data_IF_887231825006
#
_entry.id   IF_887231825006
#
_cell.length_a   1.000
_cell.length_b   1.000
_cell.length_c   1.000
_cell.angle_alpha   90.00
_cell.angle_beta   90.00
_cell.angle_gamma   90.00
#
_symmetry.space_group_name_H-M   'P 1'
#
loop_
_entity.id
_entity.type
_entity.pdbx_description
1 polymer ?
#
# COMPACT_ATOMS: atom_id res chain seq x y z
N UNK A 1 42.69 24.15 44.92
CA UNK A 1 43.57 24.78 44.01
C UNK A 1 44.00 23.80 42.75
N UNK A 2 43.61 24.30 41.51
CA UNK A 2 43.56 24.04 40.26
C UNK A 2 45.05 24.37 39.91
N UNK A 3 45.91 23.48 39.26
CA UNK A 3 47.13 24.11 38.37
C UNK A 3 46.33 24.94 37.05
N UNK A 4 46.87 26.13 36.55
CA UNK A 4 46.40 26.44 35.85
C UNK A 4 47.28 25.60 34.08
N UNK A 5 47.41 25.88 33.00
CA UNK A 5 47.90 25.25 32.17
C UNK A 5 48.43 26.70 31.75
N UNK A 6 50.02 26.08 30.89
CA UNK A 6 50.67 27.59 30.85
C UNK A 6 50.58 27.84 29.32
N UNK A 7 49.93 28.90 29.18
CA UNK A 7 49.34 29.74 27.75
C UNK A 7 50.82 29.79 26.84
N UNK A 8 51.76 29.78 26.77
CA UNK A 8 53.15 29.34 25.62
C UNK A 8 53.54 28.22 24.85
N UNK A 9 52.58 26.92 25.33
CA UNK A 9 53.51 26.15 24.64
C UNK A 9 52.36 25.78 23.07
N UNK A 10 51.75 26.79 22.85
CA UNK A 10 51.11 26.40 21.68
C UNK A 10 52.06 26.12 20.43
N UNK A 11 52.99 25.01 20.37
CA UNK A 11 53.17 24.45 19.20
C UNK A 11 52.49 25.19 17.93
N UNK A 12 53.76 25.33 16.58
CA UNK A 12 53.24 25.71 15.27
C UNK A 12 52.86 24.12 14.39
N UNK A 13 53.32 23.17 15.04
CA UNK A 13 52.70 22.00 14.77
C UNK A 13 51.52 21.90 14.86
N UNK A 14 50.76 22.03 16.38
CA UNK A 14 48.94 22.13 16.36
C UNK A 14 48.16 22.67 15.27
N UNK A 15 48.88 23.60 14.55
CA UNK A 15 48.19 24.53 13.16
C UNK A 15 47.71 24.02 12.06
N UNK A 16 48.48 22.61 11.76
CA UNK A 16 48.19 22.02 10.83
C UNK A 16 48.29 20.33 10.62
N UNK A 17 47.11 20.01 11.43
CA UNK A 17 46.75 18.44 11.48
C UNK A 17 45.58 18.69 10.29
N UNK A 18 46.40 18.82 9.38
CA UNK A 18 45.41 19.22 7.86
C UNK A 18 44.93 17.52 7.55
N UNK A 19 44.93 16.66 8.63
CA UNK A 19 44.61 14.87 8.29
C UNK A 19 43.03 14.62 9.14
N UNK A 20 42.38 15.15 9.19
CA UNK A 20 41.03 15.32 9.75
C UNK A 20 40.48 16.25 8.10
N UNK A 21 40.77 15.57 7.38
CA UNK A 21 39.00 15.76 6.41
C UNK A 21 38.25 14.56 6.71
N UNK A 22 37.60 15.73 7.28
CA UNK A 22 35.77 14.46 7.47
C UNK A 22 36.07 13.86 6.45
N UNK A 23 35.90 12.28 6.12
CA UNK A 23 35.49 11.77 4.77
C UNK A 23 34.09 12.18 4.41
N UNK A 24 34.76 12.58 3.00
CA UNK A 24 33.07 12.82 2.51
C UNK A 24 31.80 12.16 2.90
N UNK A 25 30.91 12.86 3.49
CA UNK A 25 29.69 12.06 3.83
C UNK A 25 28.89 12.10 2.96
N UNK A 26 29.15 10.81 2.34
CA UNK A 26 28.17 10.15 1.18
C UNK A 26 26.56 10.59 1.20
N UNK A 27 26.11 11.36 0.12
CA UNK A 27 24.59 11.41 0.66
C UNK A 27 24.04 9.92 0.56
N UNK A 28 22.74 10.36 1.45
CA UNK A 28 22.18 8.77 1.58
C UNK A 28 22.01 7.86 0.47
N UNK A 29 21.51 8.58 -0.50
CA UNK A 29 21.77 7.51 -1.97
C UNK A 29 22.67 7.08 -2.50
N UNK A 30 24.12 7.95 -2.69
CA UNK A 30 25.06 7.01 -2.47
C UNK A 30 25.74 6.59 -1.75
N UNK A 31 25.59 6.51 -0.07
CA UNK A 31 25.71 5.55 0.39
C UNK A 31 25.20 3.93 0.76
N UNK A 32 23.55 4.46 -0.52
CA UNK A 32 22.61 2.97 -0.34
C UNK A 32 23.54 2.08 -2.12
N UNK A 33 24.49 2.76 -2.90
CA UNK A 33 25.11 2.34 -3.97
C UNK A 33 26.41 1.68 -3.46
N UNK A 34 26.72 1.98 -2.76
CA UNK A 34 28.06 1.99 -1.95
C UNK A 34 27.76 1.04 -1.26
N UNK A 35 26.64 0.57 -0.66
CA UNK A 35 26.23 -0.74 0.28
C UNK A 35 26.00 -1.87 -0.60
N UNK A 36 25.44 -1.31 -1.80
CA UNK A 36 24.96 -2.36 -2.70
C UNK A 36 23.61 -2.81 -2.74
N UNK A 37 22.78 -1.95 -1.99
CA UNK A 37 21.09 -1.51 -1.63
C UNK A 37 20.53 -1.61 -3.30
N UNK A 38 21.05 -0.54 -3.66
CA UNK A 38 20.53 0.20 -5.02
C UNK A 38 21.42 -0.01 -6.00
N UNK A 39 21.52 0.24 -7.28
CA UNK A 39 22.57 -0.28 -8.35
C UNK A 39 22.89 1.26 -9.25
N UNK A 40 22.42 2.62 -8.62
CA UNK A 40 22.65 3.72 -8.93
C UNK A 40 21.52 4.78 -8.22
N UNK A 41 21.46 5.66 -8.21
CA UNK A 41 21.17 7.03 -7.12
C UNK A 41 19.99 7.34 -7.82
N UNK A 42 19.67 6.28 -9.28
CA UNK A 42 18.35 6.83 -9.65
C UNK A 42 17.36 5.85 -9.70
N UNK A 43 17.86 4.63 -9.13
CA UNK A 43 16.84 3.49 -8.86
C UNK A 43 15.65 3.36 -8.25
N UNK A 44 15.44 4.44 -7.23
CA UNK A 44 14.13 4.58 -6.34
C UNK A 44 13.12 5.13 -7.19
N UNK A 45 13.60 5.94 -8.38
CA UNK A 45 12.33 5.92 -9.73
C UNK A 45 11.31 7.15 -8.80
N UNK A 46 10.28 7.57 -9.50
CA UNK A 46 9.21 8.03 -8.78
C UNK A 46 8.85 7.69 -7.69
N UNK A 47 8.44 8.67 -6.31
CA UNK A 47 7.92 8.08 -5.37
C UNK A 47 9.23 7.44 -4.25
N UNK A 48 10.34 7.09 -4.82
CA UNK A 48 11.23 7.06 -4.02
C UNK A 48 11.54 5.66 -3.19
N UNK A 49 11.01 4.72 -4.00
CA UNK A 49 10.89 3.49 -3.16
C UNK A 49 11.96 2.60 -3.21
N UNK A 50 12.25 1.90 -2.14
CA UNK A 50 13.70 1.32 -1.98
C UNK A 50 12.99 -0.63 -1.91
N UNK A 51 13.55 -1.22 -3.01
CA UNK A 51 13.36 -2.52 -3.38
C UNK A 51 13.78 -3.65 -2.21
N UNK A 52 13.31 -4.65 -1.83
CA UNK A 52 14.23 -5.74 -1.09
C UNK A 52 13.92 -6.82 -2.65
N UNK A 53 15.27 -7.14 -2.74
CA UNK A 53 15.18 -8.04 -3.81
C UNK A 53 15.37 -9.06 -3.49
N UNK A 54 15.51 -9.48 -2.35
CA UNK A 54 15.37 -11.16 -1.33
C UNK A 54 13.90 -11.58 -1.20
N UNK A 55 13.22 -10.12 -1.03
CA UNK A 55 11.73 -10.78 -0.55
C UNK A 55 10.98 -10.64 -2.20
N UNK A 56 9.70 -11.64 -1.85
CA UNK A 56 8.87 -11.59 -2.81
C UNK A 56 8.12 -10.08 -3.29
N UNK A 57 7.58 -10.21 -4.69
CA UNK A 57 7.34 -8.78 -5.12
C UNK A 57 5.84 -8.64 -4.56
N UNK A 58 5.30 -9.63 -4.09
CA UNK A 58 3.89 -9.59 -3.37
C UNK A 58 4.15 -10.22 -2.04
N UNK A 59 3.65 -9.10 -1.01
CA UNK A 59 2.97 -7.84 -1.26
C UNK A 59 3.99 -6.75 -1.24
N UNK A 60 3.03 -5.95 -2.08
CA UNK A 60 4.19 -4.85 -2.48
C UNK A 60 4.93 -3.92 -1.50
N UNK A 61 3.70 -3.90 -0.26
CA UNK A 61 4.48 -3.21 0.73
C UNK A 61 5.10 -3.52 1.59
N UNK A 62 5.90 -5.15 1.36
CA UNK A 62 6.97 -5.63 1.78
C UNK A 62 8.13 -5.74 1.03
N UNK A 63 7.88 -5.80 -0.05
CA UNK A 63 8.97 -5.79 -1.63
C UNK A 63 9.95 -4.30 -1.44
N UNK A 64 8.85 -3.13 -1.19
CA UNK A 64 9.29 -2.08 -0.50
C UNK A 64 9.24 -1.37 0.71
N UNK A 65 9.71 -2.27 1.23
CA UNK A 65 9.27 -1.81 2.62
C UNK A 65 9.75 -0.07 3.33
N UNK A 66 10.30 0.71 2.32
CA UNK A 66 10.94 1.87 2.70
C UNK A 66 11.28 2.48 1.55
N UNK A 67 10.91 4.01 1.54
CA UNK A 67 11.22 5.20 0.35
C UNK A 67 12.30 5.99 1.00
N UNK A 68 13.27 6.51 -0.05
CA UNK A 68 13.97 7.73 0.29
C UNK A 68 13.41 8.82 -0.45
N UNK A 69 12.55 9.93 0.21
CA UNK A 69 11.80 11.05 -0.28
C UNK A 69 11.68 12.22 0.56
N UNK A 70 11.10 12.95 -0.02
CA UNK A 70 10.65 14.48 0.77
C UNK A 70 9.16 14.64 0.31
N UNK A 71 8.67 14.15 0.88
CA UNK A 71 7.05 13.81 0.94
C UNK A 71 6.44 15.72 1.02
N UNK A 72 5.36 16.19 0.50
CA UNK A 72 5.05 17.71 0.29
C UNK A 72 4.60 18.14 1.67
N UNK A 73 4.80 17.25 2.80
CA UNK A 73 4.65 17.63 4.20
C UNK A 73 5.81 17.69 4.78
N UNK A 74 7.29 17.41 4.35
CA UNK A 74 8.59 17.50 5.27
C UNK A 74 9.59 18.41 4.15
N UNK A 75 10.39 19.09 5.35
CA UNK A 75 11.19 19.81 4.72
C UNK A 75 12.18 19.53 4.32
N UNK A 76 12.89 18.08 4.44
CA UNK A 76 14.06 18.06 3.61
C UNK A 76 13.58 16.05 3.31
N UNK A 77 14.05 15.39 2.83
CA UNK A 77 14.11 13.89 2.24
C UNK A 77 14.44 13.21 3.36
N UNK A 78 13.84 11.89 3.31
CA UNK A 78 14.37 11.14 4.37
C UNK A 78 13.85 9.93 4.40
N UNK A 79 14.12 8.90 5.19
CA UNK A 79 13.34 7.20 4.89
C UNK A 79 12.14 7.18 5.47
N UNK A 80 11.34 6.84 4.42
CA UNK A 80 9.78 6.74 5.23
C UNK A 80 9.74 5.05 5.03
N UNK A 81 8.53 4.30 6.30
CA UNK A 81 8.07 3.53 5.66
C UNK A 81 7.10 2.88 5.35
N UNK A 82 6.76 2.01 4.41
CA UNK A 82 5.82 2.44 3.74
C UNK A 82 4.36 1.39 4.70
N UNK A 83 4.34 0.90 5.53
CA UNK A 83 3.89 0.31 6.50
C UNK A 83 4.25 0.67 8.03
N UNK A 84 3.60 0.97 8.60
CA UNK A 84 4.43 0.63 10.31
C UNK A 84 5.09 -0.65 10.63
N UNK A 85 4.89 -1.85 10.01
CA UNK A 85 5.44 -3.07 10.83
C UNK A 85 6.42 -3.50 9.79
N UNK A 86 7.17 -2.36 8.97
CA UNK A 86 8.24 -2.41 8.27
C UNK A 86 9.37 -2.05 9.21
N UNK A 87 8.93 -1.64 10.50
CA UNK A 87 10.28 -1.27 10.59
C UNK A 87 11.27 -1.83 11.40
N UNK A 88 10.51 -3.42 11.49
CA UNK A 88 11.30 -4.68 11.83
C UNK A 88 12.33 -5.30 11.04
N UNK A 89 11.99 -5.07 10.05
CA UNK A 89 12.53 -5.86 8.90
C UNK A 89 13.98 -5.76 8.42
N UNK A 90 14.55 -6.91 8.57
CA UNK A 90 16.55 -6.89 8.07
C UNK A 90 16.46 -5.85 7.24
N UNK A 91 15.83 -5.84 6.10
CA UNK A 91 16.46 -4.90 4.90
C UNK A 91 16.30 -3.41 5.48
N UNK A 92 15.27 -3.17 6.25
CA UNK A 92 15.13 -1.66 6.57
C UNK A 92 16.42 -1.02 7.64
N UNK A 93 16.63 -2.19 8.58
CA UNK A 93 17.93 -1.59 9.31
C UNK A 93 18.71 -1.73 8.47
N UNK A 94 19.26 -3.00 7.47
CA UNK A 94 20.25 -2.72 6.99
C UNK A 94 20.47 -1.05 6.03
N UNK A 95 19.55 -0.55 5.22
CA UNK A 95 18.91 0.66 4.81
C UNK A 95 19.22 1.94 5.79
N UNK A 96 18.69 2.01 7.12
CA UNK A 96 19.21 2.38 8.21
C UNK A 96 20.69 2.85 8.50
N UNK A 97 21.16 1.97 8.41
CA UNK A 97 23.08 1.65 8.57
C UNK A 97 23.79 2.17 7.47
N UNK A 98 23.36 2.01 6.20
CA UNK A 98 23.66 2.08 5.05
C UNK A 98 23.63 3.72 4.86
N UNK A 99 22.64 4.24 5.52
CA UNK A 99 22.46 5.72 5.01
C UNK A 99 22.54 6.82 6.53
N UNK A 100 22.88 5.89 7.78
CA UNK A 100 22.78 6.50 8.97
C UNK A 100 21.31 7.73 9.26
N UNK A 101 20.17 7.43 8.40
CA UNK A 101 18.87 8.07 8.37
C UNK A 101 18.24 6.88 9.36
N UNK A 102 16.95 7.40 10.27
CA UNK A 102 16.43 6.53 10.97
C UNK A 102 14.41 6.44 9.25
N UNK A 103 14.32 5.73 9.55
CA UNK A 103 13.10 5.07 8.71
C UNK A 103 11.53 5.26 10.03
N UNK A 104 10.94 6.20 9.61
CA UNK A 104 10.01 6.73 10.14
C UNK A 104 8.70 6.30 9.27
N UNK A 105 7.21 5.90 10.35
CA UNK A 105 5.70 5.85 9.74
C UNK A 105 5.40 7.27 9.60
N UNK A 106 4.72 7.55 8.45
CA UNK A 106 3.48 8.52 8.92
C UNK A 106 2.57 8.49 8.88
N UNK A 107 1.36 9.02 9.42
CA UNK A 107 -0.12 8.97 9.14
C UNK A 107 -0.78 8.83 7.93
N UNK A 108 0.17 9.61 6.85
CA UNK A 108 0.17 10.09 5.54
C UNK A 108 0.52 9.54 4.76
N UNK A 109 1.49 8.43 4.72
CA UNK A 109 2.18 7.44 3.83
C UNK A 109 1.17 5.91 3.93
N UNK A 110 -0.01 6.57 3.48
CA UNK A 110 -1.10 5.80 3.47
C UNK A 110 -1.23 3.98 2.37
N UNK A 111 -0.24 4.32 1.47
CA UNK A 111 -0.28 3.79 0.42
C UNK A 111 0.20 2.09 0.53
N UNK A 112 0.68 1.90 1.29
CA UNK A 112 1.74 0.76 1.73
C UNK A 112 0.87 -0.08 2.53
N UNK A 113 -0.22 0.57 3.40
CA UNK A 113 -1.33 0.02 4.21
C UNK A 113 -2.65 -0.63 3.41
N UNK A 114 -2.72 0.17 2.13
CA UNK A 114 -3.40 -0.10 1.22
C UNK A 114 -3.11 -1.28 0.02
N UNK A 115 -2.16 -1.07 -0.42
CA UNK A 115 -1.71 -1.84 -1.23
C UNK A 115 -1.13 -3.11 -0.45
N UNK A 116 -0.79 -3.63 0.80
CA UNK A 116 -0.91 -5.05 1.44
C UNK A 116 -2.57 -5.32 1.54
N UNK A 117 -3.13 -4.93 1.52
CA UNK A 117 -4.78 -5.11 2.12
C UNK A 117 -4.72 -5.84 0.52
N UNK A 118 -4.73 -5.08 -0.67
CA UNK A 118 -5.15 -5.09 -1.83
C UNK A 118 -4.46 -6.61 -2.10
N UNK A 119 -3.23 -6.54 -2.23
CA UNK A 119 -2.20 -7.53 -2.45
C UNK A 119 -2.59 -8.92 -1.82
N UNK A 120 -3.62 -9.24 -0.71
CA UNK A 120 -3.50 -10.42 0.20
C UNK A 120 -5.11 -10.23 -0.11
N UNK A 121 -5.87 -9.67 -0.04
CA UNK A 121 -7.39 -9.58 0.16
C UNK A 121 -8.05 -10.72 -1.11
N UNK A 122 -7.16 -12.00 -1.75
CA UNK A 122 -7.69 -13.21 -2.55
C UNK A 122 -7.74 -14.05 -2.08
N UNK A 123 -8.64 -15.41 -2.63
CA UNK A 123 -8.80 -16.27 -1.86
C UNK A 123 -7.81 -16.92 -1.57
N UNK A 124 -6.42 -16.87 -2.44
CA UNK A 124 -4.78 -17.27 -1.80
C UNK A 124 -4.57 -16.97 -0.78
N UNK A 125 -4.69 -15.41 -0.64
CA UNK A 125 -3.79 -14.37 0.92
C UNK A 125 -4.72 -13.99 1.62
N UNK A 126 -6.03 -14.51 1.84
CA UNK A 126 -6.44 -13.88 2.81
C UNK A 126 -6.77 -14.14 4.66
N UNK A 127 -5.82 -15.41 4.07
CA UNK A 127 -5.39 -15.71 5.91
C UNK A 127 -4.13 -14.90 6.00
N UNK A 128 -3.28 -14.89 5.25
CA UNK A 128 -1.79 -14.48 5.31
C UNK A 128 -2.41 -12.86 5.75
N UNK A 129 -3.08 -12.08 5.23
CA UNK A 129 -3.74 -11.09 5.11
C UNK A 129 -4.18 -10.53 6.75
N UNK A 130 -5.06 -11.71 7.44
CA UNK A 130 -5.83 -11.10 8.98
C UNK A 130 -4.19 -11.46 9.93
N UNK A 131 -3.55 -12.41 9.22
CA UNK A 131 -2.24 -12.91 10.34
C UNK A 131 -1.37 -11.31 10.34
N UNK A 132 -1.62 -10.88 8.94
CA UNK A 132 -0.34 -9.41 9.00
C UNK A 132 -0.89 -8.10 9.33
N UNK A 133 -1.97 -7.79 9.70
CA UNK A 133 -2.71 -6.51 10.12
C UNK A 133 -1.68 -5.78 11.05
N UNK A 134 -0.39 -5.52 11.41
CA UNK A 134 0.32 -5.02 11.36
C UNK A 134 0.97 -3.94 10.30
N UNK A 135 0.85 -4.40 9.14
CA UNK A 135 1.06 -3.78 7.72
C UNK A 135 -0.21 -2.73 7.21
N UNK A 136 -1.45 -2.81 7.80
CA UNK A 136 -2.68 -2.66 7.55
C UNK A 136 -3.57 -1.78 8.45
N UNK A 137 -4.97 -1.62 8.01
CA UNK A 137 -6.03 -1.54 9.13
C UNK A 137 -6.85 -2.30 8.94
N UNK A 138 -7.86 -1.91 9.25
CA UNK A 138 -9.36 -3.28 8.76
C UNK A 138 -9.57 -2.59 7.68
N UNK A 139 -9.84 -1.14 7.92
CA UNK A 139 -10.65 0.10 6.87
C UNK A 139 -10.14 -0.15 5.35
N UNK A 140 -8.93 -0.34 5.05
CA UNK A 140 -8.11 -0.94 4.10
C UNK A 140 -8.48 -2.71 3.49
N UNK A 141 -8.64 -3.35 4.69
CA UNK A 141 -9.46 -4.86 4.73
C UNK A 141 -10.56 -4.70 4.08
N UNK A 142 -11.32 -4.23 4.50
CA UNK A 142 -13.15 -3.69 4.28
C UNK A 142 -13.02 -3.20 2.92
N UNK A 143 -12.18 -2.08 2.74
CA UNK A 143 -12.00 -1.42 1.10
C UNK A 143 -11.70 -3.18 0.46
N UNK A 144 -10.51 -3.58 0.33
CA UNK A 144 -10.06 -4.64 -0.27
C UNK A 144 -10.94 -5.45 -0.59
N UNK A 145 -11.43 -6.44 0.56
CA UNK A 145 -12.63 -7.05 0.26
C UNK A 145 -13.71 -7.17 -0.40
N UNK A 146 -14.29 -5.63 0.00
CA UNK A 146 -15.43 -4.96 -1.56
C UNK A 146 -15.01 -5.42 -2.80
N UNK A 147 -13.72 -4.70 -3.10
CA UNK A 147 -13.28 -4.61 -4.41
C UNK A 147 -12.38 -6.04 -4.99
N UNK A 148 -12.25 -7.03 -3.80
CA UNK A 148 -12.07 -8.11 -4.60
C UNK A 148 -13.03 -9.39 -5.24
N UNK A 149 -14.10 -8.81 -4.23
CA UNK A 149 -15.77 -9.43 -4.43
C UNK A 149 -16.22 -9.00 -5.73
N UNK A 150 -16.08 -7.67 -5.77
CA UNK A 150 -16.60 -7.36 -7.03
C UNK A 150 -15.72 -7.93 -8.37
N UNK A 151 -14.27 -7.75 -8.04
CA UNK A 151 -13.36 -8.29 -9.35
C UNK A 151 -13.60 -9.79 -9.68
N UNK A 152 -14.27 -10.71 -8.18
CA UNK A 152 -14.18 -12.40 -8.29
C UNK A 152 -12.95 -13.23 -8.10
N UNK A 153 -12.06 -12.13 -7.38
CA UNK A 153 -10.66 -12.97 -6.88
C UNK A 153 -10.80 -13.44 -5.48
N UNK A 154 -11.96 -13.04 -4.90
CA UNK A 154 -12.19 -13.29 -3.68
C UNK A 154 -13.38 -13.97 -3.72
N UNK A 155 -13.63 -15.21 -2.65
CA UNK A 155 -14.70 -16.29 -2.80
C UNK A 155 -15.84 -15.26 -1.74
N UNK A 156 -17.00 -15.38 -1.80
CA UNK A 156 -17.83 -14.77 -0.41
C UNK A 156 -17.65 -15.62 0.45
N UNK A 157 -17.48 -17.29 0.81
CA UNK A 157 -17.07 -17.65 1.78
C UNK A 157 -16.14 -17.10 2.51
N UNK A 158 -14.31 -17.24 1.75
CA UNK A 158 -13.24 -16.40 2.57
C UNK A 158 -13.48 -15.08 2.61
N UNK A 159 -14.40 -14.09 2.18
CA UNK A 159 -14.59 -12.62 2.85
C UNK A 159 -15.24 -12.78 3.82
N UNK A 160 -16.37 -13.42 3.98
CA UNK A 160 -16.58 -12.96 5.52
C UNK A 160 -15.64 -14.12 6.82
N UNK A 161 -15.13 -14.85 6.20
CA UNK A 161 -13.97 -15.55 7.17
C UNK A 161 -13.19 -14.36 6.94
N UNK A 162 -12.52 -13.06 6.10
CA UNK A 162 -11.79 -12.39 6.69
C UNK A 162 -12.32 -11.35 7.52
N UNK A 163 -13.39 -10.83 7.00
CA UNK A 163 -14.38 -9.65 7.95
C UNK A 163 -14.26 -10.60 9.53
N UNK A 164 -14.77 -11.70 9.73
CA UNK A 164 -14.96 -12.31 11.11
C UNK A 164 -13.28 -12.13 11.74
N UNK A 165 -12.31 -12.15 10.90
CA UNK A 165 -11.04 -12.61 11.49
C UNK A 165 -10.27 -11.04 11.89
N UNK A 166 -10.71 -10.33 11.10
CA UNK A 166 -9.98 -8.83 11.26
C UNK A 166 -10.73 -7.76 11.89
N UNK A 167 -12.35 -8.56 12.65
CA UNK A 167 -13.19 -7.54 13.72
C UNK A 167 -14.02 -6.88 13.22
N UNK A 168 -14.35 -6.70 11.79
CA UNK A 168 -15.23 -5.94 10.68
C UNK A 168 -16.68 -6.72 11.58
N UNK A 169 -17.14 -4.95 11.59
CA UNK A 169 -18.75 -5.21 12.37
C UNK A 169 -20.00 -5.10 11.01
N UNK A 170 -20.60 -6.11 10.56
CA UNK A 170 -21.50 -5.84 9.71
C UNK A 170 -22.39 -5.11 10.09
N UNK A 171 -22.57 -4.03 8.72
CA UNK A 171 -23.36 -2.73 8.85
C UNK A 171 -24.71 -2.72 7.92
N UNK A 172 -25.31 -2.38 8.55
CA UNK A 172 -26.28 -2.42 7.57
C UNK A 172 -26.08 -1.57 6.39
N UNK A 173 -26.04 -2.37 4.85
CA UNK A 173 -25.88 -1.91 3.49
C UNK A 173 -26.82 -1.73 2.62
N UNK A 174 -28.23 -1.00 3.29
CA UNK A 174 -29.06 -1.02 2.89
C UNK A 174 -29.27 0.44 1.97
N UNK A 175 -28.82 1.51 2.72
CA UNK A 175 -28.57 2.64 2.46
C UNK A 175 -27.05 2.65 1.20
N UNK A 176 -26.29 2.25 1.31
CA UNK A 176 -25.62 1.84 0.43
C UNK A 176 -26.53 1.32 -1.29
N UNK A 177 -26.72 0.66 -1.05
CA UNK A 177 -27.64 -0.50 -2.17
C UNK A 177 -28.55 0.81 -2.70
N UNK A 178 -29.35 1.37 -1.74
CA UNK A 178 -30.14 2.74 -2.32
C UNK A 178 -29.42 3.83 -3.15
N UNK A 179 -28.60 4.24 -2.92
CA UNK A 179 -27.87 5.05 -3.47
C UNK A 179 -27.04 4.76 -5.12
N UNK A 180 -27.62 3.46 -5.24
CA UNK A 180 -26.60 2.89 -6.67
C UNK A 180 -27.24 3.67 -7.94
N UNK A 181 -26.35 3.92 -8.70
CA UNK A 181 -26.73 5.09 -10.09
C UNK A 181 -26.00 3.68 -11.00
N UNK A 182 -26.49 2.84 -11.44
CA UNK A 182 -26.02 2.28 -12.51
C UNK A 182 -25.23 2.88 -13.87
N UNK A 183 -24.54 2.66 -14.60
CA UNK A 183 -24.58 3.53 -16.06
C UNK A 183 -26.07 2.53 -16.82
N UNK A 184 -25.81 3.20 -18.05
CA UNK A 184 -26.80 2.95 -18.99
C UNK A 184 -26.74 1.09 -19.68
N UNK A 185 -25.45 0.83 -19.50
CA UNK A 185 -24.84 -0.60 -19.49
C UNK A 185 -24.92 -1.79 -18.49
N UNK A 186 -25.62 -0.78 -17.72
CA UNK A 186 -26.06 -1.97 -16.27
C UNK A 186 -24.53 -1.96 -15.27
N UNK A 187 -23.66 -1.80 -15.82
CA UNK A 187 -22.16 -1.42 -14.64
C UNK A 187 -22.38 -0.65 -13.88
N UNK A 188 -22.44 -0.98 -12.34
CA UNK A 188 -21.67 -0.23 -11.25
C UNK A 188 -20.42 -0.20 -11.18
N UNK A 189 -20.26 1.25 -10.62
CA UNK A 189 -19.07 1.85 -10.13
C UNK A 189 -18.08 0.89 -9.54
N UNK A 190 -17.11 1.15 -10.05
CA UNK A 190 -15.94 0.17 -8.96
C UNK A 190 -15.30 1.28 -8.00
N UNK A 191 -16.04 2.42 -7.47
CA UNK A 191 -15.36 2.92 -7.11
C UNK A 191 -15.91 2.28 -5.35
N UNK A 192 -14.68 2.75 -4.54
CA UNK A 192 -14.76 1.38 -3.22
C UNK A 192 -15.76 1.83 -2.51
N UNK A 193 -16.55 0.34 -2.32
CA UNK A 193 -18.14 0.38 -1.67
C UNK A 193 -17.51 -0.41 -0.25
N UNK A 194 -18.54 -0.38 0.61
CA UNK A 194 -18.33 -1.11 1.65
C UNK A 194 -17.87 -2.52 1.41
N UNK A 195 -17.09 -3.02 2.33
CA UNK A 195 -17.14 -4.64 2.65
C UNK A 195 -18.52 -5.32 2.11
N UNK A 196 -19.48 -5.09 3.25
CA UNK A 196 -20.63 -5.64 3.62
C UNK A 196 -21.75 -5.37 2.88
N UNK A 197 -21.61 -4.16 1.39
CA UNK A 197 -22.41 -3.98 0.51
C UNK A 197 -22.22 -5.25 -1.02
N UNK A 198 -20.81 -5.72 -0.80
CA UNK A 198 -20.42 -6.69 -1.68
C UNK A 198 -20.89 -8.11 -1.34
N UNK A 199 -20.72 -8.11 0.00
CA UNK A 199 -21.10 -9.52 0.70
C UNK A 199 -22.72 -9.63 0.45
N UNK A 200 -23.41 -8.65 0.95
CA UNK A 200 -24.81 -8.77 1.00
C UNK A 200 -25.68 -8.80 -0.54
N UNK A 201 -25.15 -8.25 -1.36
CA UNK A 201 -24.93 -8.17 -2.74
C UNK A 201 -25.39 -9.55 -3.64
N UNK A 202 -23.89 -10.07 -3.08
CA UNK A 202 -23.53 -11.73 -3.42
C UNK A 202 -24.64 -12.60 -2.83
N UNK A 203 -24.57 -12.21 -1.45
CA UNK A 203 -25.82 -13.66 -1.07
C UNK A 203 -27.30 -13.37 -1.57
N UNK A 204 -27.56 -12.55 -1.92
CA UNK A 204 -28.93 -11.85 -2.35
C UNK A 204 -29.55 -11.92 -3.72
N UNK A 205 -27.62 -12.44 -4.25
CA UNK A 205 -27.62 -12.79 -6.16
C UNK A 205 -27.82 -11.20 -6.83
N UNK A 206 -27.69 -9.81 -6.59
CA UNK A 206 -28.12 -8.80 -6.75
C UNK A 206 -27.10 -8.15 -8.24
N UNK A 207 -26.14 -8.78 -8.07
CA UNK A 207 -24.92 -8.47 -8.77
C UNK A 207 -24.00 -9.77 -9.27
N UNK A 208 -23.12 -9.60 -10.52
CA UNK A 208 -22.49 -10.74 -10.58
C UNK A 208 -20.68 -10.40 -10.72
N UNK A 209 -19.91 -10.58 -10.29
CA UNK A 209 -18.62 -10.01 -10.17
C UNK A 209 -18.33 -10.54 -11.66
N UNK A 210 -17.39 -9.35 -11.80
CA UNK A 210 -16.51 -9.74 -13.30
C UNK A 210 -14.94 -9.80 -13.02
N UNK A 211 -14.11 -10.13 -13.86
CA UNK A 211 -13.15 -10.89 -13.49
C UNK A 211 -12.74 -9.80 -14.55
N UNK A 212 -11.54 -8.98 -13.67
CA UNK A 212 -11.21 -7.63 -14.68
C UNK A 212 -11.48 -6.13 -14.40
N UNK A 213 -10.94 -5.36 -14.84
CA UNK A 213 -11.38 -3.90 -14.38
C UNK A 213 -12.63 -3.13 -15.05
N UNK A 214 -13.73 -4.12 -15.75
CA UNK A 214 -14.57 -3.98 -16.05
C UNK A 214 -15.55 -3.80 -15.48
N UNK A 215 -16.86 -3.17 -15.52
CA UNK A 215 -18.19 -2.78 -14.26
C UNK A 215 -18.74 -4.26 -13.68
N UNK A 216 -18.98 -4.78 -12.30
CA UNK A 216 -19.98 -5.68 -12.55
C UNK A 216 -20.92 -5.43 -13.13
N UNK A 217 -22.16 -6.14 -12.94
CA UNK A 217 -23.45 -5.74 -13.70
C UNK A 217 -24.66 -6.36 -12.62
N UNK A 218 -25.07 -5.62 -12.58
CA UNK A 218 -26.73 -6.23 -11.66
C UNK A 218 -27.31 -6.70 -12.61
N UNK A 219 -27.84 -7.71 -11.77
CA UNK A 219 -28.52 -8.87 -12.15
C UNK A 219 -30.46 -9.06 -12.28
N UNK A 220 -31.44 -9.32 -12.70
CA UNK A 220 -32.78 -8.95 -12.60
C UNK A 220 -33.02 -8.32 -11.22
N UNK A 221 -32.62 -9.35 -10.23
CA UNK A 221 -32.86 -8.97 -8.68
C UNK A 221 -32.02 -8.22 -8.32
N UNK A 222 -31.07 -7.36 -8.45
CA UNK A 222 -30.51 -6.02 -8.44
C UNK A 222 -31.44 -4.80 -8.71
N UNK A 223 -31.46 -5.44 -10.53
CA UNK A 223 -32.29 -3.91 -10.65
C UNK A 223 -33.85 -4.02 -9.88
N UNK A 224 -34.26 -4.61 -9.75
CA UNK A 224 -35.52 -4.85 -9.00
C UNK A 224 -35.57 -4.60 -7.32
N UNK A 225 -34.25 -4.59 -6.67
CA UNK A 225 -33.70 -4.35 -5.66
C UNK A 225 -33.78 -2.10 -5.77
N UNK A 226 -33.01 -2.06 -6.53
CA UNK A 226 -33.22 -0.27 -6.68
C UNK A 226 -34.26 0.50 -7.93
N UNK A 227 -35.36 -0.42 -7.29
CA UNK A 227 -36.11 -0.26 -8.22
C UNK A 227 -36.38 0.58 -9.83
N UNK A 228 -35.72 0.21 -10.36
CA UNK A 228 -35.13 0.28 -12.05
C UNK A 228 -35.27 -0.96 -12.66
N UNK A 229 -35.82 -0.55 -13.48
CA UNK A 229 -35.67 -1.37 -14.94
C UNK A 229 -34.34 -1.73 -15.54
N UNK A 230 -34.13 -3.04 -16.14
CA UNK A 230 -33.14 -3.28 -16.82
C UNK A 230 -32.72 -2.17 -17.97
N UNK A 231 -31.92 -1.89 -18.78
CA UNK A 231 -31.60 -1.61 -19.97
C UNK A 231 -31.82 -2.39 -20.93
N UNK A 232 -32.83 -1.90 -22.23
CA UNK A 232 -33.05 -2.99 -22.96
C UNK A 232 -31.45 -3.37 -23.86
N UNK A 233 -31.85 -4.92 -24.16
CA UNK A 233 -30.50 -5.30 -24.54
C UNK A 233 -30.36 -4.92 -25.50
N UNK A 234 -29.07 -3.98 -25.25
CA UNK A 234 -27.89 -3.80 -26.73
C UNK A 234 -27.50 -4.66 -27.90
N UNK A 235 -27.94 -4.70 -28.88
CA UNK A 235 -27.50 -5.34 -29.74
C UNK A 235 -25.87 -5.40 -29.64
N UNK A 236 -25.88 -6.38 -29.83
CA UNK A 236 -23.89 -7.20 -29.82
C UNK A 236 -23.58 -6.56 -31.28
N UNK A 237 -22.98 -5.48 -30.96
CA UNK A 237 -22.32 -4.41 -32.64
C UNK A 237 -21.43 -6.18 -33.09
N UNK A 238 -21.60 -5.85 -34.39
CA UNK A 238 -21.14 -7.90 -35.08
C UNK A 238 -19.40 -7.04 -34.66
N UNK A 239 -18.79 -8.14 -34.03
CA UNK A 239 -17.30 -8.50 -34.20
C UNK A 239 -16.91 -8.15 -35.96
N UNK A 240 -16.19 -7.28 -35.76
CA UNK A 240 -15.60 -7.15 -37.04
C UNK A 240 -14.55 -8.64 -37.24
N UNK A 241 -14.97 -9.03 -38.21
CA UNK A 241 -14.36 -9.67 -38.88
C UNK A 241 -12.70 -9.61 -38.76
N UNK A 242 -11.61 -10.48 -38.44
CA UNK A 242 -10.43 -10.20 -38.19
C UNK A 242 -10.10 -10.33 -39.86
#
# INVERSE_FOLDING_TARGET
MARRPDPRQASFADLLDLTLVPAPILSPLEALVEAGIIRSIHEPGFGGLIRDKDAPFHPRSVAFPVAYTQPWFATEPGLYLNTPACADLPFVMRVEAATGLRAVWHPNARNGQWHHAVDLATDEGWRSLAGSMGHTDRGYVECAVGLHLTWGDLSLANARALLAAVGSVEGDSKAEWDSITPSPCGGISCSPRGAWWAVHGLEKGWYRPKKGFTYERLTPAGWARIGRTPPAAQEKRPRKAA
#
